data_IF_114574583927
#
_entry.id   IF_114574583927
#
_cell.length_a   1.000
_cell.length_b   1.000
_cell.length_c   1.000
_cell.angle_alpha   90.00
_cell.angle_beta   90.00
_cell.angle_gamma   90.00
#
_symmetry.space_group_name_H-M   'P 1'
#
loop_
_entity.id
_entity.type
_entity.pdbx_description
1 polymer ?
#
# COMPACT_ATOMS: atom_id res chain seq x y z
N UNK A 1 -63.81 -61.31 4.86
CA UNK A 1 -62.70 -61.34 5.22
C UNK A 1 -61.76 -60.85 4.42
N UNK A 2 -62.35 -59.62 3.71
CA UNK A 2 -61.64 -58.92 2.66
C UNK A 2 -60.87 -57.36 2.67
N UNK A 3 -61.69 -56.97 3.69
CA UNK A 3 -61.43 -55.47 4.18
C UNK A 3 -60.54 -54.89 4.97
N UNK A 4 -59.94 -55.87 6.16
CA UNK A 4 -58.90 -55.70 6.72
C UNK A 4 -57.83 -55.83 6.04
N UNK A 5 -57.49 -56.58 4.93
CA UNK A 5 -56.54 -56.40 4.24
C UNK A 5 -55.61 -55.44 3.43
N UNK A 6 -56.85 -54.77 2.64
CA UNK A 6 -56.45 -53.11 1.74
C UNK A 6 -56.07 -52.55 2.88
N UNK A 7 -56.59 -52.28 4.22
CA UNK A 7 -56.31 -51.12 4.67
C UNK A 7 -54.63 -51.17 5.28
N UNK A 8 -54.42 -52.36 5.93
CA UNK A 8 -52.78 -52.89 6.22
C UNK A 8 -51.94 -52.45 5.53
N UNK A 9 -52.08 -52.30 4.01
CA UNK A 9 -51.28 -52.61 2.85
C UNK A 9 -51.68 -50.81 2.45
N UNK A 10 -52.24 -49.95 2.22
CA UNK A 10 -52.17 -48.57 2.10
C UNK A 10 -51.74 -47.85 3.23
N UNK A 11 -51.11 -48.56 4.78
CA UNK A 11 -51.00 -47.98 5.83
C UNK A 11 -49.12 -48.23 5.82
N UNK A 12 -49.32 -49.80 5.33
CA UNK A 12 -47.64 -49.70 4.94
C UNK A 12 -46.90 -49.15 4.00
N UNK A 13 -47.79 -49.00 2.60
CA UNK A 13 -47.11 -48.03 1.22
C UNK A 13 -47.66 -46.57 2.32
N UNK A 14 -48.41 -45.79 2.87
CA UNK A 14 -48.15 -44.67 2.97
C UNK A 14 -46.57 -44.38 4.19
N UNK A 15 -46.29 -45.05 5.12
CA UNK A 15 -45.28 -45.19 5.38
C UNK A 15 -44.03 -45.54 4.88
N UNK A 16 -44.17 -46.18 4.19
CA UNK A 16 -42.73 -46.14 2.71
C UNK A 16 -42.28 -44.72 2.63
N UNK A 17 -43.78 -44.54 2.17
CA UNK A 17 -43.84 -43.32 0.71
C UNK A 17 -43.26 -41.55 1.78
N UNK A 18 -43.79 -41.71 3.35
CA UNK A 18 -43.26 -40.73 4.23
C UNK A 18 -42.24 -40.85 4.67
N UNK A 19 -41.91 -41.99 4.55
CA UNK A 19 -40.22 -42.22 4.80
C UNK A 19 -39.29 -41.85 3.78
N UNK A 20 -39.67 -42.09 2.42
CA UNK A 20 -38.58 -41.62 1.56
C UNK A 20 -38.73 -40.09 1.39
N UNK A 21 -40.40 -39.65 1.80
CA UNK A 21 -40.21 -38.34 1.42
C UNK A 21 -39.18 -37.14 3.02
N UNK A 22 -39.30 -37.93 3.87
CA UNK A 22 -38.31 -37.50 4.78
C UNK A 22 -36.77 -37.68 4.34
N UNK A 23 -36.27 -38.86 3.58
CA UNK A 23 -35.19 -38.99 3.21
C UNK A 23 -34.66 -38.11 2.59
N UNK A 24 -35.68 -37.30 1.37
CA UNK A 24 -35.32 -36.84 0.74
C UNK A 24 -35.40 -35.31 0.86
N UNK A 25 -35.98 -34.59 1.24
CA UNK A 25 -36.38 -33.50 2.47
C UNK A 25 -34.74 -33.08 2.75
N UNK A 26 -34.62 -33.99 3.85
CA UNK A 26 -33.03 -33.98 4.69
C UNK A 26 -32.10 -34.15 2.96
N UNK A 27 -32.20 -34.76 2.62
CA UNK A 27 -31.03 -35.06 1.51
C UNK A 27 -30.87 -33.33 0.99
N UNK A 28 -32.60 -32.95 0.33
CA UNK A 28 -32.45 -31.47 -0.14
C UNK A 28 -32.30 -30.31 0.70
N UNK A 29 -32.57 -30.21 2.27
CA UNK A 29 -32.18 -29.41 3.12
C UNK A 29 -30.46 -29.41 3.33
N UNK A 30 -29.89 -30.37 3.01
CA UNK A 30 -28.11 -30.67 3.73
C UNK A 30 -27.78 -30.33 2.56
N UNK A 31 -28.25 -30.70 1.02
CA UNK A 31 -27.47 -29.53 -0.20
C UNK A 31 -27.76 -28.41 -0.06
N UNK A 32 -28.65 -27.93 0.18
CA UNK A 32 -28.95 -26.48 -0.18
C UNK A 32 -28.33 -25.76 1.20
N UNK A 33 -28.14 -26.25 2.17
CA UNK A 33 -27.23 -25.59 2.76
C UNK A 33 -25.55 -25.60 3.02
N UNK A 34 -24.71 -26.66 2.18
CA UNK A 34 -23.79 -26.69 2.17
C UNK A 34 -23.83 -25.65 0.50
N UNK A 35 -24.54 -25.78 0.07
CA UNK A 35 -24.61 -24.87 -1.30
C UNK A 35 -24.75 -23.47 -0.70
N UNK A 36 -25.67 -23.11 0.12
CA UNK A 36 -25.61 -21.90 0.36
C UNK A 36 -24.18 -21.30 1.43
N UNK A 37 -23.40 -22.26 2.01
CA UNK A 37 -22.42 -22.12 2.83
C UNK A 37 -21.21 -21.84 1.75
N UNK A 38 -21.67 -22.87 1.00
CA UNK A 38 -20.33 -22.47 -0.30
C UNK A 38 -20.22 -21.24 -0.96
N UNK A 39 -21.11 -20.52 -1.49
CA UNK A 39 -21.93 -19.19 -1.92
C UNK A 39 -21.07 -18.70 -1.00
N UNK A 40 -22.05 -18.41 0.29
CA UNK A 40 -21.07 -17.39 1.59
C UNK A 40 -19.83 -17.54 1.73
N UNK A 41 -19.10 -18.41 1.67
CA UNK A 41 -17.90 -18.40 1.61
C UNK A 41 -17.16 -18.16 0.56
N UNK A 42 -17.43 -18.50 -0.70
CA UNK A 42 -16.75 -18.06 -2.19
C UNK A 42 -17.03 -16.10 -2.03
N UNK A 43 -18.37 -15.87 -1.93
CA UNK A 43 -18.51 -14.70 -1.62
C UNK A 43 -17.84 -13.50 -1.00
N UNK A 44 -17.51 -14.06 0.54
CA UNK A 44 -16.84 -13.14 1.98
C UNK A 44 -15.31 -13.29 1.60
N UNK A 45 -14.61 -14.28 0.65
CA UNK A 45 -13.45 -14.14 0.69
C UNK A 45 -12.83 -13.46 -0.11
N UNK A 46 -13.58 -13.23 -1.30
CA UNK A 46 -13.27 -12.54 -2.73
C UNK A 46 -13.40 -11.17 -2.55
N UNK A 47 -14.61 -10.62 -1.79
CA UNK A 47 -14.70 -9.09 -2.19
C UNK A 47 -13.67 -8.07 -0.65
N UNK A 48 -13.71 -9.32 0.42
CA UNK A 48 -12.75 -8.42 1.30
C UNK A 48 -11.58 -8.26 1.24
N UNK A 49 -10.64 -9.16 0.52
CA UNK A 49 -9.14 -8.85 0.60
C UNK A 49 -8.77 -8.14 -0.39
N UNK A 50 -9.92 -7.34 -1.68
CA UNK A 50 -9.77 -6.71 -2.81
C UNK A 50 -10.02 -5.06 -1.92
N UNK A 51 -11.33 -5.11 -0.88
CA UNK A 51 -11.04 -3.83 -0.74
C UNK A 51 -10.13 -3.21 1.01
N UNK A 52 -9.51 -4.31 1.05
CA UNK A 52 -8.76 -4.08 2.35
C UNK A 52 -7.79 -3.27 1.20
N UNK A 53 -6.85 -4.05 0.67
CA UNK A 53 -5.92 -3.44 0.08
C UNK A 53 -6.09 -2.19 -0.72
N UNK A 54 -7.14 -1.97 -1.49
CA UNK A 54 -7.24 -0.72 -1.58
C UNK A 54 -7.77 0.66 -0.60
N UNK A 55 -8.10 0.01 0.44
CA UNK A 55 -8.02 1.30 1.82
C UNK A 55 -7.11 1.20 2.13
N UNK A 56 -5.77 0.44 2.08
CA UNK A 56 -4.33 0.61 2.76
C UNK A 56 -3.77 1.32 1.75
N UNK A 57 -3.94 1.31 -0.05
CA UNK A 57 -3.08 2.38 -0.01
C UNK A 57 -3.79 4.23 -0.64
N UNK A 58 -5.27 3.80 -0.23
CA UNK A 58 -5.38 5.29 -0.30
C UNK A 58 -5.22 6.12 1.33
N UNK A 59 -4.71 4.93 2.50
CA UNK A 59 -4.33 5.57 3.37
C UNK A 59 -2.60 5.99 3.51
N UNK A 60 -1.85 4.95 2.54
CA UNK A 60 -0.60 5.38 2.09
C UNK A 60 -0.40 6.75 1.12
N UNK A 61 -1.27 7.02 -0.03
CA UNK A 61 -1.04 8.14 -0.83
C UNK A 61 -1.37 9.35 -0.04
N UNK A 62 -2.66 9.09 0.93
CA UNK A 62 -3.23 10.69 2.20
C UNK A 62 -1.39 10.92 2.96
N UNK A 63 -1.17 10.00 3.18
CA UNK A 63 -0.12 10.16 4.20
C UNK A 63 1.28 10.89 3.40
N UNK A 64 2.10 10.23 2.64
CA UNK A 64 2.67 10.65 1.39
C UNK A 64 2.29 11.73 0.92
N UNK A 65 0.84 12.36 0.55
CA UNK A 65 0.64 13.57 -0.05
C UNK A 65 1.32 14.76 1.25
N UNK A 66 0.64 14.01 2.11
CA UNK A 66 0.93 15.07 3.35
C UNK A 66 2.14 15.33 3.51
N UNK A 67 2.66 14.61 3.35
CA UNK A 67 4.30 14.63 3.89
C UNK A 67 5.42 15.70 2.75
N UNK A 68 4.81 15.14 1.56
CA UNK A 68 5.26 15.66 0.45
C UNK A 68 4.96 17.64 0.34
N UNK A 69 3.62 18.20 1.07
CA UNK A 69 2.89 19.36 0.72
C UNK A 69 3.66 20.23 2.44
N UNK A 70 4.12 19.26 3.39
CA UNK A 70 4.76 19.81 4.36
C UNK A 70 6.28 19.56 3.92
N UNK A 71 6.68 18.97 3.16
CA UNK A 71 8.76 18.83 2.56
C UNK A 71 8.54 20.73 1.73
N UNK A 72 7.40 20.98 0.94
CA UNK A 72 7.04 22.27 -0.44
C UNK A 72 7.11 22.91 0.71
N UNK A 73 6.20 23.15 1.39
CA UNK A 73 6.08 24.48 2.53
C UNK A 73 7.51 24.44 3.48
N UNK A 74 8.34 23.51 4.08
CA UNK A 74 8.99 23.98 4.90
C UNK A 74 10.72 24.50 3.52
N UNK A 75 10.61 23.67 2.80
CA UNK A 75 11.44 24.17 1.66
C UNK A 75 11.07 25.66 0.99
N UNK A 76 9.97 25.89 0.99
CA UNK A 76 9.50 27.64 0.50
C UNK A 76 10.14 28.16 1.79
N UNK A 77 9.65 27.92 3.13
CA UNK A 77 9.71 28.91 4.23
C UNK A 77 11.12 29.18 4.32
N UNK A 78 12.18 27.95 3.87
CA UNK A 78 13.55 28.17 3.55
C UNK A 78 14.24 28.87 3.14
N UNK A 79 13.32 28.96 1.57
CA UNK A 79 14.07 29.67 0.36
C UNK A 79 13.40 31.34 0.43
N UNK A 80 12.58 31.35 1.32
CA UNK A 80 11.59 32.89 1.17
C UNK A 80 12.57 33.63 2.50
N UNK A 81 13.05 33.14 3.34
CA UNK A 81 14.66 33.59 4.31
C UNK A 81 15.42 34.03 3.99
N UNK A 82 15.93 33.58 2.86
CA UNK A 82 17.42 33.65 2.09
C UNK A 82 17.22 34.87 1.66
N UNK A 83 18.75 35.85 1.72
CA UNK A 83 18.78 36.53 1.35
C UNK A 83 19.40 36.69 -0.51
N UNK A 84 18.90 37.82 -1.31
CA UNK A 84 19.30 37.38 -2.88
C UNK A 84 20.73 36.92 -2.98
N UNK A 85 21.74 37.44 -2.31
CA UNK A 85 23.21 36.76 -2.39
C UNK A 85 23.23 34.99 -1.79
N UNK A 86 22.79 34.75 -1.18
CA UNK A 86 22.93 33.79 -0.83
C UNK A 86 21.66 32.80 -1.55
N UNK A 87 20.81 32.93 -1.92
CA UNK A 87 19.79 32.23 -3.27
C UNK A 87 20.53 32.50 -4.41
N UNK A 88 21.57 33.31 -4.71
CA UNK A 88 22.58 32.80 -6.01
C UNK A 88 23.28 32.36 -5.94
N UNK A 89 24.05 31.85 -4.44
CA UNK A 89 24.87 31.14 -4.04
C UNK A 89 24.34 29.77 -4.15
N UNK A 90 23.49 29.20 -3.29
CA UNK A 90 22.67 28.23 -3.45
C UNK A 90 22.13 27.37 -5.11
N UNK A 91 21.64 28.48 -5.63
CA UNK A 91 20.97 28.30 -6.79
C UNK A 91 22.10 27.43 -7.59
N UNK A 92 23.20 28.29 -7.39
CA UNK A 92 24.99 27.42 -8.60
C UNK A 92 25.12 25.79 -8.24
N UNK A 93 24.72 25.90 -6.29
CA UNK A 93 24.96 24.42 -5.54
C UNK A 93 24.11 23.27 -6.26
N UNK A 94 22.75 23.86 -6.45
CA UNK A 94 21.88 22.66 -6.85
C UNK A 94 21.92 21.94 -8.11
N UNK A 95 22.61 22.51 -8.91
CA UNK A 95 22.80 21.92 -10.18
C UNK A 95 24.22 20.90 -10.09
N UNK A 96 24.32 20.22 -8.54
CA UNK A 96 25.40 19.22 -8.44
C UNK A 96 24.72 18.38 -7.20
N UNK A 97 23.28 18.00 -7.60
CA UNK A 97 22.53 16.92 -7.10
C UNK A 97 22.94 15.95 -6.79
N UNK A 98 23.42 15.62 -5.59
CA UNK A 98 23.76 14.19 -5.06
C UNK A 98 22.80 14.35 -3.64
N UNK A 99 21.45 13.75 -3.68
CA UNK A 99 20.74 13.23 -2.38
C UNK A 99 21.25 11.95 -1.88
N UNK A 100 21.05 11.86 -1.19
CA UNK A 100 21.67 10.54 -0.24
C UNK A 100 20.68 9.21 -0.41
N UNK A 101 19.29 9.54 -1.19
CA UNK A 101 18.44 8.60 -1.65
C UNK A 101 18.81 8.44 -3.26
N UNK A 102 20.25 9.09 -4.04
CA UNK A 102 20.16 8.45 -5.40
C UNK A 102 20.86 7.27 -5.91
N UNK A 103 21.75 6.72 -4.85
CA UNK A 103 21.72 5.24 -4.98
C UNK A 103 20.78 4.22 -5.06
N UNK A 104 19.57 4.81 -4.63
CA UNK A 104 18.41 3.73 -4.88
C UNK A 104 17.92 3.90 -6.28
N UNK A 105 18.01 2.35 -7.10
CA UNK A 105 17.74 2.16 -8.39
C UNK A 105 16.14 2.34 -8.29
N UNK A 106 15.50 3.41 -9.16
CA UNK A 106 14.39 3.45 -9.16
C UNK A 106 13.78 4.26 -10.38
N UNK A 107 12.35 3.86 -10.86
CA UNK A 107 12.55 4.54 -12.08
C UNK A 107 11.97 5.71 -12.46
N UNK A 108 12.68 5.96 -13.22
CA UNK A 108 13.69 7.48 -13.64
C UNK A 108 12.96 8.44 -14.35
N UNK A 109 11.76 7.54 -15.36
CA UNK A 109 11.16 8.24 -16.16
C UNK A 109 9.59 7.99 -15.50
N UNK A 110 8.93 8.61 -16.34
CA UNK A 110 6.83 8.23 -16.62
C UNK A 110 6.79 7.15 -17.09
N UNK A 111 7.31 6.82 -18.33
CA UNK A 111 7.32 5.42 -19.19
C UNK A 111 8.02 4.55 -18.30
N UNK A 112 8.94 4.18 -17.28
CA UNK A 112 9.64 3.34 -16.65
C UNK A 112 8.90 3.26 -15.31
N UNK A 113 8.27 4.17 -14.80
CA UNK A 113 7.40 4.00 -13.53
C UNK A 113 5.59 3.56 -14.15
N UNK A 114 5.45 3.53 -14.90
CA UNK A 114 4.18 3.13 -15.62
C UNK A 114 4.48 1.70 -16.25
N UNK A 115 5.40 1.24 -16.27
CA UNK A 115 5.90 -0.65 -16.56
C UNK A 115 5.92 -1.30 -15.22
N UNK A 116 6.66 -0.51 -14.13
CA UNK A 116 7.38 -1.15 -13.12
C UNK A 116 5.99 -1.91 -12.36
N UNK A 117 6.23 -2.85 -12.12
CA UNK A 117 5.39 -3.61 -10.85
C UNK A 117 4.50 -3.09 -10.12
N UNK A 118 3.52 -3.67 -9.09
CA UNK A 118 2.84 -2.59 -7.92
C UNK A 118 3.78 -2.95 -7.02
N UNK A 119 4.28 -4.11 -6.75
CA UNK A 119 5.45 -4.39 -5.69
C UNK A 119 6.49 -3.61 -6.31
N UNK A 120 7.23 -3.92 -7.12
CA UNK A 120 8.35 -2.95 -7.29
C UNK A 120 8.34 -1.63 -6.60
N UNK A 121 7.10 -0.72 -7.15
CA UNK A 121 7.02 0.80 -6.68
C UNK A 121 6.86 0.45 -4.95
N UNK A 122 6.33 -0.31 -4.64
CA UNK A 122 6.02 -0.02 -3.02
C UNK A 122 7.75 -0.41 -2.66
N UNK A 123 8.11 -1.57 -3.48
CA UNK A 123 9.83 -1.92 -2.86
C UNK A 123 11.13 -0.37 -2.49
N UNK A 124 10.66 -0.11 -3.82
CA UNK A 124 11.53 1.62 -3.95
C UNK A 124 10.72 2.52 -2.96
N UNK A 125 9.14 2.73 -3.01
CA UNK A 125 8.87 3.63 -1.92
C UNK A 125 9.41 3.36 -1.21
N UNK A 126 9.29 2.01 -0.28
CA UNK A 126 9.92 1.77 1.11
C UNK A 126 11.17 2.53 1.34
N UNK A 127 12.04 2.08 0.35
CA UNK A 127 13.46 2.60 0.51
C UNK A 127 13.95 4.14 0.58
N UNK A 128 12.75 4.49 -0.41
CA UNK A 128 13.11 6.12 -0.09
C UNK A 128 12.33 6.25 1.43
N UNK A 129 11.50 6.07 1.94
CA UNK A 129 11.24 6.18 2.95
C UNK A 129 12.07 5.90 4.37
N UNK A 130 12.82 4.62 4.02
CA UNK A 130 13.64 3.82 4.96
C UNK A 130 14.37 5.16 4.98
N UNK A 131 15.19 5.38 3.92
CA UNK A 131 16.69 6.13 3.75
C UNK A 131 16.49 7.48 4.39
N UNK A 132 15.42 7.96 4.78
CA UNK A 132 15.43 9.39 5.60
C UNK A 132 15.03 9.30 6.95
N UNK A 133 14.98 7.89 7.58
CA UNK A 133 14.93 7.52 8.90
C UNK A 133 15.59 8.46 9.51
N UNK A 134 17.23 8.34 9.77
CA UNK A 134 18.24 9.60 10.13
C UNK A 134 18.18 10.48 9.69
N UNK A 135 18.26 11.14 8.47
CA UNK A 135 18.29 12.49 7.67
C UNK A 135 17.28 13.63 8.42
N UNK A 136 16.47 12.80 8.57
CA UNK A 136 14.74 13.39 8.83
C UNK A 136 15.17 14.19 10.54
N UNK A 137 15.98 13.58 11.19
CA UNK A 137 16.35 14.08 12.49
C UNK A 137 17.21 15.52 12.06
N UNK A 138 17.72 15.66 11.16
CA UNK A 138 18.23 16.73 10.79
C UNK A 138 16.88 18.07 10.77
N UNK A 139 15.96 17.84 10.43
CA UNK A 139 14.76 18.49 9.81
C UNK A 139 14.15 18.47 11.46
N UNK A 140 14.46 18.22 12.25
CA UNK A 140 14.02 17.98 14.12
C UNK A 140 13.68 19.75 13.59
N UNK A 141 14.32 20.34 14.28
CA UNK A 141 14.47 21.86 14.91
C UNK A 141 13.45 22.89 13.66
N UNK A 142 13.45 21.87 12.56
CA UNK A 142 12.90 23.07 11.34
C UNK A 142 11.15 22.98 11.57
N UNK A 143 10.83 21.20 11.64
CA UNK A 143 9.94 20.55 11.69
C UNK A 143 8.43 20.14 12.84
N UNK A 144 9.71 20.94 13.66
CA UNK A 144 8.94 20.79 15.34
C UNK A 144 8.62 19.20 15.33
N UNK A 145 9.85 17.93 14.75
CA UNK A 145 9.59 16.42 15.08
C UNK A 145 8.59 16.02 14.46
N UNK A 146 7.93 17.16 13.18
CA UNK A 146 6.35 16.10 13.02
C UNK A 146 6.54 15.22 11.38
N UNK A 147 7.92 15.71 10.87
CA UNK A 147 8.80 14.81 9.39
C UNK A 147 8.69 13.09 10.36
N UNK A 148 9.35 13.08 11.66
CA UNK A 148 9.75 12.33 11.66
C UNK A 148 8.92 11.01 12.24
N UNK A 149 8.06 11.27 12.93
CA UNK A 149 6.56 10.47 13.10
C UNK A 149 6.10 10.27 12.11
N UNK A 150 5.85 10.68 11.03
CA UNK A 150 4.58 10.64 9.42
C UNK A 150 5.91 9.57 8.77
N UNK A 151 6.99 9.91 8.58
CA UNK A 151 8.02 8.63 7.98
C UNK A 151 7.67 7.57 8.84
N UNK A 152 7.84 7.22 9.85
CA UNK A 152 7.73 5.93 10.62
C UNK A 152 6.28 5.14 10.43
N UNK A 153 5.15 5.99 10.39
CA UNK A 153 3.69 5.58 9.88
C UNK A 153 3.61 5.34 8.58
N UNK A 154 4.07 6.04 7.55
CA UNK A 154 4.64 6.03 5.73
C UNK A 154 4.85 4.38 6.11
N UNK A 155 6.36 4.38 6.55
CA UNK A 155 6.68 3.23 6.39
C UNK A 155 6.54 2.38 6.80
N UNK A 156 5.69 1.99 7.92
CA UNK A 156 4.98 0.41 8.44
C UNK A 156 3.91 0.23 7.42
N UNK A 157 3.29 0.88 7.18
CA UNK A 157 1.95 1.64 5.80
C UNK A 157 2.39 0.76 4.98
N UNK A 158 3.70 1.30 4.32
CA UNK A 158 4.21 0.35 3.37
C UNK A 158 4.73 -1.14 3.19
N UNK A 159 5.87 -1.50 4.45
CA UNK A 159 5.68 -2.60 5.10
C UNK A 159 4.35 -3.55 5.25
N UNK A 160 3.15 -3.31 5.35
CA UNK A 160 1.95 -4.30 5.44
C UNK A 160 1.42 -4.68 3.88
N UNK A 161 1.50 -3.03 2.73
CA UNK A 161 1.00 -3.53 1.73
C UNK A 161 2.52 -4.24 0.63
N UNK A 162 3.70 -4.76 1.57
CA UNK A 162 4.62 -4.92 0.63
C UNK A 162 4.07 -6.86 0.85
N UNK A 163 3.69 -6.86 2.23
CA UNK A 163 3.16 -8.13 2.65
C UNK A 163 2.12 -8.50 1.99
N UNK A 164 0.89 -7.63 2.29
CA UNK A 164 -0.13 -8.22 1.05
C UNK A 164 0.06 -8.34 -0.08
N UNK A 165 1.18 -7.91 -0.84
CA UNK A 165 1.15 -7.47 -1.91
C UNK A 165 1.87 -9.15 -2.65
N UNK A 166 2.90 -8.91 -1.58
CA UNK A 166 3.91 -10.18 -1.74
C UNK A 166 3.31 -11.84 -1.63
N UNK A 167 2.58 -11.68 -0.80
CA UNK A 167 1.38 -13.17 -0.26
C UNK A 167 0.82 -13.47 -1.95
N UNK A 168 0.37 -12.03 -2.47
CA UNK A 168 -0.33 -12.32 -4.18
C UNK A 168 0.91 -12.69 -5.23
N UNK A 169 2.07 -12.00 -4.82
CA UNK A 169 3.15 -12.15 -5.43
C UNK A 169 4.04 -13.57 -5.85
N UNK A 170 4.12 -14.44 -4.10
CA UNK A 170 4.55 -15.86 -4.28
C UNK A 170 4.39 -16.97 -5.33
N UNK A 171 3.17 -16.21 -6.02
CA UNK A 171 2.97 -17.13 -7.24
C UNK A 171 3.77 -16.44 -8.57
N UNK A 172 4.68 -15.60 -8.54
CA UNK A 172 5.53 -14.95 -9.50
C UNK A 172 6.82 -14.59 -8.78
N UNK A 173 7.62 -15.17 -8.35
CA UNK A 173 9.38 -14.68 -8.60
C UNK A 173 9.25 -13.62 -7.79
N UNK A 174 10.42 -14.04 -6.62
CA UNK A 174 10.95 -13.18 -5.69
C UNK A 174 12.39 -12.42 -6.30
N UNK A 175 11.73 -10.80 -5.29
CA UNK A 175 12.67 -10.06 -5.77
C UNK A 175 13.39 -9.68 -4.19
N UNK A 176 15.17 -9.83 -3.74
CA UNK A 176 15.58 -9.49 -2.53
C UNK A 176 15.97 -8.28 -2.32
N UNK A 177 15.60 -7.72 -1.15
CA UNK A 177 16.00 -6.56 -0.06
C UNK A 177 17.68 -6.93 0.23
N UNK A 178 18.33 -5.74 -0.52
CA UNK A 178 19.64 -5.74 -0.08
C UNK A 178 19.91 -5.15 1.98
N UNK A 179 20.57 -5.04 2.81
CA UNK A 179 21.13 -3.70 3.69
C UNK A 179 21.46 -2.72 3.77
N UNK A 180 21.44 -1.70 4.15
CA UNK A 180 21.56 -0.56 3.89
C UNK A 180 22.77 0.26 4.59
N UNK A 181 23.78 0.88 4.37
CA UNK A 181 25.30 1.59 5.28
C UNK A 181 25.00 2.63 5.62
N UNK A 182 25.20 2.87 7.21
CA UNK A 182 24.76 4.03 7.97
C UNK A 182 25.53 4.96 7.85
N UNK A 183 25.51 6.54 7.43
CA UNK A 183 26.35 7.03 6.73
C UNK A 183 26.41 7.83 8.35
N UNK A 184 27.56 8.68 8.49
CA UNK A 184 27.98 9.39 9.55
C UNK A 184 27.35 10.84 9.44
N UNK A 185 26.85 11.23 10.62
CA UNK A 185 25.99 12.74 11.10
C UNK A 185 26.93 13.41 11.84
N UNK A 186 27.11 14.89 11.31
CA UNK A 186 27.64 15.52 11.41
C UNK A 186 26.87 16.63 11.41
N UNK A 187 26.22 17.13 12.65
CA UNK A 187 25.29 18.55 12.86
C UNK A 187 25.95 19.36 12.47
N UNK A 188 26.10 20.25 11.13
CA UNK A 188 26.65 21.01 10.78
C UNK A 188 25.62 22.07 10.50
N UNK A 189 25.76 22.92 10.95
CA UNK A 189 24.49 24.57 10.65
C UNK A 189 24.90 24.74 9.38
N UNK A 190 25.37 24.78 8.15
CA UNK A 190 25.74 25.15 7.42
C UNK A 190 24.28 25.40 6.30
N UNK A 191 23.83 26.56 6.13
CA UNK A 191 22.27 26.93 5.09
C UNK A 191 22.43 26.00 3.66
N UNK A 192 23.41 25.76 2.92
CA UNK A 192 24.25 24.71 1.78
C UNK A 192 23.39 23.58 2.48
N UNK A 193 23.41 23.00 3.63
CA UNK A 193 23.42 21.33 4.32
C UNK A 193 21.94 21.61 4.47
N UNK A 194 21.22 22.29 4.70
CA UNK A 194 19.87 22.62 4.83
C UNK A 194 18.91 22.63 3.59
N UNK A 195 19.28 23.32 2.86
CA UNK A 195 19.24 23.85 1.83
C UNK A 195 18.80 22.01 0.84
N UNK A 196 20.14 21.76 0.55
CA UNK A 196 20.38 20.10 0.40
C UNK A 196 19.37 19.42 0.91
N UNK A 197 19.41 19.23 2.04
CA UNK A 197 18.40 18.33 2.85
C UNK A 197 16.96 18.51 2.17
N UNK A 198 16.57 19.38 2.66
CA UNK A 198 15.27 20.38 2.48
C UNK A 198 14.39 19.65 0.48
N UNK A 199 15.54 19.95 0.13
CA UNK A 199 15.38 19.94 -1.51
C UNK A 199 15.03 18.35 -2.27
N UNK A 200 16.56 17.66 -1.89
CA UNK A 200 16.10 16.18 -1.56
C UNK A 200 15.33 15.38 -1.00
N UNK A 201 14.70 15.81 0.52
CA UNK A 201 12.98 15.51 1.13
C UNK A 201 12.39 15.67 0.38
N UNK A 202 11.95 17.02 -0.43
CA UNK A 202 10.92 17.39 -1.75
C UNK A 202 10.81 16.32 -2.30
N UNK A 203 11.76 15.92 -3.24
CA UNK A 203 12.30 15.38 -4.56
C UNK A 203 11.98 14.40 -3.88
N UNK A 204 12.32 13.20 -3.11
CA UNK A 204 12.08 12.36 -2.59
C UNK A 204 10.46 11.95 -2.48
N UNK A 205 10.00 12.84 -1.56
CA UNK A 205 8.23 12.62 -1.35
C UNK A 205 7.48 12.98 -2.29
N UNK A 206 8.03 13.77 -3.01
CA UNK A 206 7.93 13.51 -4.60
C UNK A 206 7.43 12.43 -5.69
N UNK A 207 8.23 11.93 -5.72
CA UNK A 207 8.92 10.07 -6.49
C UNK A 207 7.75 9.36 -5.37
N UNK A 208 8.17 8.92 -4.29
CA UNK A 208 7.16 7.84 -3.57
C UNK A 208 5.67 8.48 -3.80
N UNK A 209 5.08 9.82 -3.67
CA UNK A 209 3.55 10.13 -4.46
C UNK A 209 3.34 9.62 -5.38
N UNK A 210 4.31 9.64 -6.27
CA UNK A 210 3.94 9.23 -7.80
C UNK A 210 3.83 7.92 -7.58
N UNK A 211 5.14 6.97 -7.02
CA UNK A 211 5.13 5.45 -6.99
C UNK A 211 3.52 5.16 -6.72
N UNK A 212 3.18 5.58 -5.54
CA UNK A 212 2.05 5.13 -5.07
C UNK A 212 0.79 5.38 -5.47
N UNK A 213 0.44 6.45 -6.26
CA UNK A 213 -0.55 7.03 -7.17
C UNK A 213 -0.51 5.65 -8.19
N UNK A 214 0.59 5.50 -8.67
CA UNK A 214 0.33 4.72 -10.12
C UNK A 214 0.37 3.19 -9.28
N UNK A 215 0.75 2.98 -8.36
CA UNK A 215 0.41 1.80 -7.95
C UNK A 215 -1.38 1.62 -7.35
N UNK A 216 -1.50 2.44 -7.01
CA UNK A 216 -3.28 2.57 -6.16
C UNK A 216 -3.98 2.35 -7.60
N UNK A 217 -3.61 3.22 -8.94
CA UNK A 217 -4.40 3.07 -10.07
C UNK A 217 -4.52 1.90 -11.05
N UNK A 218 -3.48 1.00 -10.55
CA UNK A 218 -2.75 -0.28 -11.04
C UNK A 218 -3.99 -1.13 -10.31
N UNK A 219 -4.24 -0.96 -9.54
CA UNK A 219 -5.14 -2.01 -8.61
C UNK A 219 -6.75 -1.85 -8.48
N UNK A 220 -7.44 -0.42 -8.64
CA UNK A 220 -8.12 0.35 -8.47
C UNK A 220 -8.37 0.84 -10.06
N UNK A 221 -9.07 0.52 -11.54
CA UNK A 221 -8.91 0.92 -12.61
C UNK A 221 -10.57 1.86 -12.44
N UNK A 222 -11.09 2.01 -11.63
CA UNK A 222 -12.29 2.90 -11.06
C UNK A 222 -11.70 4.21 -10.40
N UNK A 223 -10.50 4.03 -10.07
CA UNK A 223 -10.21 5.43 -8.70
C UNK A 223 -9.89 6.14 -10.66
N UNK A 224 -10.29 7.60 -10.47
CA UNK A 224 -9.99 8.63 -11.89
C UNK A 224 -8.86 9.02 -11.95
N UNK A 225 -8.05 8.04 -12.49
CA UNK A 225 -6.61 8.32 -12.54
C UNK A 225 -5.96 8.72 -14.04
N UNK A 226 -5.92 10.31 -14.31
CA UNK A 226 -5.56 10.64 -15.02
C UNK A 226 -4.03 10.44 -14.61
N UNK A 227 -3.58 9.69 -15.98
CA UNK A 227 -1.86 9.07 -15.77
C UNK A 227 -0.82 9.78 -16.87
#
# INVERSE_FOLDING_TARGET
MTSARHHRQYDVINVFYNSFLAIFNIFFYLFFSNLILLVVLSLGVSSQQITDSQRLFTIAVSRVQHLHILAQRYFGNFESSLGPDEKRQLNKIFLQDFCNSDYIISPIDKHETQRSSVLELLLVSYRLVESWEVPSRSLAALSRDQISGKLTELKTGLQLLIRTNQEAAFVEGGVALGRFEDYDQRPDQNLRRNYELLACFRKDMHKVETYLTVAMCRLSPEANCTL
#
